data_IF_589844195659
#
_entry.id   IF_589844195659
#
_cell.length_a   1.000
_cell.length_b   1.000
_cell.length_c   1.000
_cell.angle_alpha   90.00
_cell.angle_beta   90.00
_cell.angle_gamma   90.00
#
_symmetry.space_group_name_H-M   'P 1'
#
loop_
_entity.id
_entity.type
_entity.pdbx_description
1 polymer ?
#
# COMPACT_ATOMS: atom_id res chain seq x y z
N UNK A 1 -14.60 0.56 5.79
CA UNK A 1 -15.17 1.25 6.73
C UNK A 1 -14.00 2.08 7.38
N UNK A 2 -13.29 2.37 6.92
CA UNK A 2 -12.21 3.85 7.56
C UNK A 2 -12.22 4.61 6.30
N UNK A 3 -12.51 4.41 5.11
CA UNK A 3 -13.15 5.52 4.02
C UNK A 3 -14.28 6.05 3.52
N UNK A 4 -14.22 7.37 3.81
CA UNK A 4 -15.23 8.50 3.34
C UNK A 4 -16.16 8.16 2.27
N UNK A 5 -16.89 7.35 2.30
CA UNK A 5 -17.76 6.76 1.04
C UNK A 5 -17.75 7.84 -0.33
N UNK A 6 -17.79 6.83 -1.27
CA UNK A 6 -17.61 7.87 -2.28
C UNK A 6 -16.32 7.62 -3.20
N UNK A 7 -15.07 7.59 -2.22
CA UNK A 7 -13.70 7.04 -2.82
C UNK A 7 -13.42 6.02 -3.37
N UNK A 8 -12.70 5.60 -4.05
CA UNK A 8 -12.22 4.28 -5.05
C UNK A 8 -12.14 3.32 -3.77
N UNK A 9 -11.08 3.58 -2.89
CA UNK A 9 -11.20 2.57 -2.10
C UNK A 9 -12.49 2.06 -0.57
N UNK A 10 -12.63 3.31 -0.81
CA UNK A 10 -14.35 2.71 -0.41
C UNK A 10 -15.60 1.75 -0.91
N UNK A 11 -15.55 2.06 -2.52
CA UNK A 11 -15.81 1.02 -3.27
C UNK A 11 -15.00 -0.34 -3.37
N UNK A 12 -13.45 -0.67 -3.85
CA UNK A 12 -12.85 -1.32 -4.24
C UNK A 12 -12.49 -1.86 -2.97
N UNK A 13 -12.21 -1.96 -1.90
CA UNK A 13 -12.02 -2.57 -0.47
C UNK A 13 -13.35 -3.72 -0.21
N UNK A 14 -14.48 -3.32 0.07
CA UNK A 14 -15.40 -4.69 0.26
C UNK A 14 -15.60 -5.80 -0.97
N UNK A 15 -15.20 -5.62 -1.97
CA UNK A 15 -15.28 -5.89 -3.41
C UNK A 15 -14.00 -6.86 -3.27
N UNK A 16 -12.74 -6.44 -3.01
CA UNK A 16 -11.00 -7.11 -3.23
C UNK A 16 -11.35 -8.11 -1.75
N UNK A 17 -12.02 -8.09 -0.61
CA UNK A 17 -12.46 -8.40 0.05
C UNK A 17 -12.80 -9.74 -0.07
N UNK A 18 -13.92 -9.94 -0.76
CA UNK A 18 -14.57 -11.42 -1.36
C UNK A 18 -13.88 -11.95 -2.44
N UNK A 19 -13.35 -11.42 -3.25
CA UNK A 19 -12.21 -12.00 -4.00
C UNK A 19 -11.43 -12.32 -3.73
N UNK A 20 -10.48 -11.72 -2.42
CA UNK A 20 -9.79 -12.81 -1.48
C UNK A 20 -9.61 -13.87 -1.27
N UNK A 21 -11.13 -13.92 -0.84
CA UNK A 21 -11.49 -14.99 0.54
C UNK A 21 -11.52 -16.39 -0.70
N UNK A 22 -12.69 -15.78 -1.98
CA UNK A 22 -13.00 -16.76 -2.56
C UNK A 22 -11.47 -17.26 -3.73
N UNK A 23 -10.64 -16.58 -3.82
CA UNK A 23 -9.40 -17.50 -4.78
C UNK A 23 -8.89 -17.63 -3.75
N UNK A 24 -8.50 -17.38 -2.02
CA UNK A 24 -7.59 -18.41 -1.20
C UNK A 24 -8.59 -19.76 -1.12
N UNK A 25 -10.09 -19.67 -0.78
CA UNK A 25 -10.48 -20.77 -1.20
C UNK A 25 -10.34 -21.75 -1.97
N UNK A 26 -10.49 -21.38 -3.36
CA UNK A 26 -10.22 -22.12 -4.73
C UNK A 26 -8.34 -22.09 -4.65
N UNK A 27 -7.76 -21.98 -3.85
CA UNK A 27 -6.27 -21.92 -4.24
C UNK A 27 -5.96 -22.93 -2.85
N UNK A 28 -6.51 -23.20 -2.49
CA UNK A 28 -6.01 -23.74 -1.20
C UNK A 28 -5.25 -22.79 -0.06
N UNK A 29 -5.24 -21.68 -0.28
CA UNK A 29 -4.41 -20.77 0.55
C UNK A 29 -4.98 -20.57 1.85
N UNK A 30 -4.03 -21.11 2.69
CA UNK A 30 -4.50 -20.89 4.41
C UNK A 30 -4.91 -19.44 4.47
N UNK A 31 -5.99 -19.42 4.78
CA UNK A 31 -6.92 -18.28 5.46
C UNK A 31 -7.88 -18.14 6.21
N UNK A 32 -8.39 -17.44 7.37
CA UNK A 32 -9.03 -17.54 8.53
C UNK A 32 -9.99 -16.44 9.15
N UNK A 33 -11.54 -16.22 9.01
CA UNK A 33 -12.11 -15.20 9.45
C UNK A 33 -12.40 -15.03 10.79
N UNK A 34 -10.88 -14.29 11.83
CA UNK A 34 -10.93 -14.28 13.05
C UNK A 34 -11.41 -13.13 13.32
N UNK A 35 -12.53 -12.29 12.53
CA UNK A 35 -13.27 -10.76 12.99
C UNK A 35 -12.17 -9.72 13.41
N UNK A 36 -12.43 -8.86 13.98
CA UNK A 36 -11.72 -7.62 13.84
C UNK A 36 -12.49 -6.62 15.20
N UNK A 37 -12.32 -6.18 16.17
CA UNK A 37 -12.81 -4.83 17.06
C UNK A 37 -12.05 -4.28 16.62
N UNK A 38 -12.78 -2.55 16.30
CA UNK A 38 -12.44 -1.28 16.86
C UNK A 38 -12.72 -0.79 17.95
N UNK A 39 -11.92 -0.43 18.91
CA UNK A 39 -12.36 -0.44 20.47
C UNK A 39 -12.18 1.14 20.31
N UNK A 40 -12.88 2.07 21.22
CA UNK A 40 -13.07 3.35 21.78
C UNK A 40 -12.30 2.95 23.15
N UNK A 41 -11.45 3.74 23.81
CA UNK A 41 -10.63 3.46 25.17
C UNK A 41 -11.11 4.68 25.86
N UNK A 42 -11.78 6.06 24.90
CA UNK A 42 -12.46 7.07 25.59
C UNK A 42 -13.16 7.43 25.48
N UNK A 43 -14.26 8.62 26.03
CA UNK A 43 -15.49 8.91 25.61
C UNK A 43 -15.15 10.10 24.58
N UNK A 44 -14.42 10.43 24.16
CA UNK A 44 -14.29 11.47 22.93
C UNK A 44 -14.15 10.41 21.28
N UNK A 45 -14.15 9.01 22.00
CA UNK A 45 -13.47 8.22 20.61
C UNK A 45 -14.69 7.55 20.66
N UNK A 46 -15.93 7.46 21.34
CA UNK A 46 -17.41 7.26 20.93
C UNK A 46 -17.57 7.58 19.38
N UNK A 47 -17.91 8.88 19.42
CA UNK A 47 -18.31 9.56 18.42
C UNK A 47 -17.95 9.07 17.38
N UNK A 48 -16.30 8.76 17.05
CA UNK A 48 -15.64 8.16 15.80
C UNK A 48 -15.91 7.23 15.69
N UNK A 49 -16.24 6.44 16.40
CA UNK A 49 -16.79 4.69 16.54
C UNK A 49 -17.24 4.71 15.85
N UNK A 50 -18.68 5.30 16.15
CA UNK A 50 -20.35 5.41 15.66
C UNK A 50 -19.80 6.20 13.45
N UNK A 51 -19.25 7.25 13.55
CA UNK A 51 -19.25 7.57 12.36
C UNK A 51 -18.07 6.52 11.57
N UNK A 52 -17.23 5.95 11.65
CA UNK A 52 -16.52 4.93 11.13
C UNK A 52 -17.43 3.71 11.01
N UNK A 53 -18.67 3.54 11.89
CA UNK A 53 -19.54 2.43 11.49
C UNK A 53 -20.33 2.88 10.25
N UNK A 54 -21.03 4.11 10.09
CA UNK A 54 -21.87 4.66 9.52
C UNK A 54 -21.15 4.31 7.88
N UNK A 55 -19.66 4.97 8.00
CA UNK A 55 -18.93 4.93 6.74
C UNK A 55 -18.85 3.37 6.32
N UNK A 56 -18.60 2.58 7.06
CA UNK A 56 -18.57 1.03 6.92
C UNK A 56 -19.93 0.54 5.95
N UNK A 57 -21.25 0.80 6.82
CA UNK A 57 -22.26 0.54 6.52
C UNK A 57 -22.73 0.66 4.93
N UNK A 58 -22.53 2.68 5.03
CA UNK A 58 -22.42 2.97 3.42
C UNK A 58 -21.51 2.33 2.24
N UNK A 59 -20.72 2.06 2.68
CA UNK A 59 -19.54 1.57 1.85
C UNK A 59 -19.71 -0.08 1.30
N UNK A 60 -21.09 -0.82 2.22
CA UNK A 60 -21.39 -2.29 2.06
C UNK A 60 -20.32 -3.16 2.78
N UNK A 61 -19.79 -2.68 3.74
CA UNK A 61 -19.02 -4.05 4.53
C UNK A 61 -20.62 -4.47 5.38
N UNK A 62 -20.11 -6.18 5.19
CA UNK A 62 -20.80 -7.01 5.41
C UNK A 62 -21.14 -7.02 7.43
N UNK A 63 -22.19 -7.70 7.69
CA UNK A 63 -22.20 -8.02 9.13
C UNK A 63 -21.58 -7.27 10.55
N UNK A 64 -21.24 -6.27 10.19
CA UNK A 64 -20.69 -5.18 10.92
C UNK A 64 -21.58 -4.72 12.43
N UNK A 65 -21.37 -4.82 13.44
CA UNK A 65 -22.26 -4.56 15.02
C UNK A 65 -21.43 -3.11 15.63
N UNK A 66 -22.50 -2.55 16.10
CA UNK A 66 -21.69 -1.49 17.05
C UNK A 66 -22.19 -2.40 18.24
N UNK A 67 -21.57 -2.11 18.86
CA UNK A 67 -20.91 -2.87 21.04
C UNK A 67 -20.89 -1.49 21.77
N UNK A 68 -21.41 -1.65 22.56
CA UNK A 68 -21.46 -0.50 23.67
C UNK A 68 -21.25 -1.15 25.28
N UNK A 69 -20.34 -0.69 25.88
CA UNK A 69 -19.70 -0.88 26.98
C UNK A 69 -18.77 -2.47 26.90
N UNK A 70 -18.32 -2.21 28.21
CA UNK A 70 -16.89 -3.35 28.39
C UNK A 70 -17.84 -4.87 28.30
N UNK A 71 -18.51 -4.76 28.95
CA UNK A 71 -19.19 -6.34 28.91
C UNK A 71 -19.08 -6.75 27.77
N UNK A 72 -20.29 -6.49 26.84
CA UNK A 72 -20.27 -6.45 25.58
C UNK A 72 -18.93 -6.98 24.87
N UNK A 73 -18.22 -5.86 25.05
CA UNK A 73 -16.45 -6.02 23.98
C UNK A 73 -16.17 -7.42 25.11
N UNK A 74 -16.09 -7.76 26.31
CA UNK A 74 -15.65 -9.23 26.72
C UNK A 74 -16.27 -10.35 26.22
N UNK A 75 -17.48 -9.95 26.06
CA UNK A 75 -18.11 -11.09 25.34
C UNK A 75 -17.30 -11.46 24.01
N UNK A 76 -16.82 -10.57 22.78
CA UNK A 76 -15.81 -11.14 22.38
C UNK A 76 -14.55 -11.15 22.41
N UNK A 77 -13.79 -10.40 23.23
CA UNK A 77 -12.25 -10.48 23.65
C UNK A 77 -12.25 -10.13 24.73
N UNK A 78 -12.00 -11.68 26.17
CA UNK A 78 -12.15 -11.20 27.42
C UNK A 78 -11.05 -10.23 27.97
N UNK A 79 -10.37 -10.34 27.28
CA UNK A 79 -8.82 -9.67 27.53
C UNK A 79 -8.99 -8.06 27.31
N UNK A 80 -9.63 -7.57 26.26
CA UNK A 80 -10.10 -6.03 25.82
C UNK A 80 -10.86 -5.34 27.08
N UNK A 81 -10.48 -4.03 26.96
CA UNK A 81 -11.22 -3.07 27.66
C UNK A 81 -11.81 -1.77 26.96
N UNK A 82 -12.97 -1.46 26.65
CA UNK A 82 -13.43 -0.35 26.50
C UNK A 82 -14.50 0.14 26.69
N UNK A 83 -15.24 1.52 25.76
CA UNK A 83 -16.60 2.08 26.37
C UNK A 83 -17.24 1.57 24.83
N UNK A 84 -17.08 1.54 23.96
CA UNK A 84 -17.45 1.11 22.78
C UNK A 84 -16.85 0.49 21.62
N UNK A 85 -17.07 -0.25 20.76
CA UNK A 85 -16.36 -0.98 19.58
C UNK A 85 -17.22 -1.10 18.26
N UNK A 86 -16.69 -1.46 17.20
CA UNK A 86 -17.18 -1.96 16.02
C UNK A 86 -16.86 -3.08 16.08
N UNK A 87 -17.35 -4.87 16.10
CA UNK A 87 -17.07 -6.03 15.49
C UNK A 87 -17.56 -6.00 14.19
N UNK A 88 -16.43 -6.24 13.53
CA UNK A 88 -16.49 -6.87 12.03
C UNK A 88 -16.18 -8.22 12.53
N UNK A 89 -17.27 -9.25 12.01
CA UNK A 89 -16.66 -10.85 12.08
C UNK A 89 -16.44 -11.17 10.70
N UNK A 90 -16.55 -10.38 9.40
CA UNK A 90 -15.94 -10.62 8.16
C UNK A 90 -14.56 -10.44 8.27
N UNK A 91 -13.77 -10.39 8.79
CA UNK A 91 -12.26 -9.73 8.64
C UNK A 91 -11.19 -10.98 9.09
N UNK A 92 -10.33 -10.98 8.29
CA UNK A 92 -9.82 -12.28 7.83
C UNK A 92 -8.23 -12.05 8.02
N UNK A 93 -7.37 -13.27 8.31
CA UNK A 93 -5.90 -13.52 7.97
C UNK A 93 -5.82 -14.58 7.04
N UNK A 94 -4.76 -14.09 6.20
CA UNK A 94 -3.55 -15.16 5.04
C UNK A 94 -2.26 -14.42 5.27
N UNK A 95 -1.78 -15.26 4.81
CA UNK A 95 0.01 -15.34 4.83
C UNK A 95 -0.30 -14.24 2.68
N UNK A 96 -0.06 -13.43 2.95
CA UNK A 96 -0.29 -12.51 1.60
C UNK A 96 1.32 -13.01 0.65
N UNK A 97 1.87 -13.28 1.11
CA UNK A 97 3.00 -13.48 0.27
C UNK A 97 3.30 -15.13 0.19
N UNK A 98 2.59 -15.93 0.42
CA UNK A 98 1.71 -17.63 0.19
C UNK A 98 0.62 -16.87 -0.95
N UNK A 99 -0.55 -15.61 -0.98
CA UNK A 99 -1.36 -15.49 -1.97
C UNK A 99 -0.60 -14.62 -3.47
N UNK A 100 0.51 -14.26 -3.42
CA UNK A 100 1.13 -13.53 -4.20
C UNK A 100 1.99 -14.30 -5.25
N UNK A 101 2.77 -15.92 -4.21
CA UNK A 101 3.59 -16.31 -4.69
C UNK A 101 2.68 -17.71 -6.10
N UNK A 102 1.34 -18.02 -4.92
CA UNK A 102 0.01 -18.27 -5.95
C UNK A 102 -0.44 -17.46 -6.87
N UNK A 103 -0.50 -16.57 -7.11
CA UNK A 103 -0.50 -15.57 -8.47
C UNK A 103 -0.12 -15.75 -9.48
N UNK A 104 1.94 -15.99 -8.84
CA UNK A 104 2.67 -15.84 -9.98
C UNK A 104 3.25 -17.59 -10.36
N UNK A 105 2.35 -18.12 -9.56
CA UNK A 105 2.52 -19.76 -10.33
C UNK A 105 0.96 -19.81 -11.49
N UNK A 106 0.09 -19.31 -10.80
CA UNK A 106 -1.00 -19.32 -11.98
C UNK A 106 -0.78 -18.47 -13.30
N UNK A 107 -0.01 -17.02 -13.26
CA UNK A 107 0.10 -16.60 -14.36
C UNK A 107 1.62 -17.34 -15.09
N UNK A 108 2.71 -17.93 -14.51
CA UNK A 108 3.40 -18.50 -15.22
C UNK A 108 2.92 -19.91 -15.48
N UNK A 109 2.02 -20.12 -15.41
CA UNK A 109 0.76 -21.50 -16.05
C UNK A 109 0.89 -21.35 -18.07
N UNK A 110 0.65 -20.17 -17.78
CA UNK A 110 0.37 -19.28 -19.00
C UNK A 110 1.75 -18.60 -19.69
N UNK A 111 2.48 -19.44 -19.71
CA UNK A 111 4.09 -19.29 -20.53
C UNK A 111 3.93 -18.77 -21.73
N UNK A 112 2.55 -18.41 -22.36
CA UNK A 112 2.93 -17.85 -24.16
C UNK A 112 2.62 -16.53 -23.19
N UNK A 113 1.14 -16.26 -22.66
CA UNK A 113 1.28 -14.70 -22.86
C UNK A 113 1.36 -14.08 -21.62
N UNK A 114 2.08 -15.17 -20.53
CA UNK A 114 2.93 -14.01 -19.39
C UNK A 114 4.25 -14.52 -19.62
N UNK A 115 5.44 -13.57 -19.54
CA UNK A 115 6.78 -13.88 -19.10
C UNK A 115 7.16 -12.82 -17.62
N UNK A 116 7.98 -13.74 -16.71
CA UNK A 116 8.70 -12.92 -15.76
C UNK A 116 10.04 -12.54 -15.88
N UNK A 117 10.46 -11.14 -15.67
CA UNK A 117 12.06 -10.72 -15.08
C UNK A 117 12.04 -10.03 -13.90
N UNK A 118 12.98 -10.67 -13.15
CA UNK A 118 13.61 -10.22 -11.87
C UNK A 118 14.61 -9.48 -11.87
N UNK A 119 15.44 -8.71 -11.35
CA UNK A 119 16.17 -7.71 -11.10
C UNK A 119 16.64 -6.65 -12.71
N UNK A 120 15.15 -5.56 -12.75
CA UNK A 120 15.19 -4.98 -13.57
C UNK A 120 14.96 -3.91 -13.26
N UNK A 121 15.57 -2.50 -13.03
CA UNK A 121 15.59 -1.50 -12.71
C UNK A 121 15.60 -0.65 -13.63
N UNK A 122 14.28 -0.20 -14.07
CA UNK A 122 14.09 0.90 -15.13
C UNK A 122 14.08 1.72 -15.00
N UNK A 123 15.12 2.75 -15.71
CA UNK A 123 15.61 3.82 -15.55
C UNK A 123 15.44 4.81 -16.84
N UNK A 124 14.61 4.46 -17.59
CA UNK A 124 14.39 5.31 -18.56
C UNK A 124 13.02 4.88 -19.88
N UNK A 125 11.96 5.96 -20.29
CA UNK A 125 10.97 5.22 -20.56
C UNK A 125 10.66 6.06 -22.41
N UNK A 126 11.16 5.52 -23.01
CA UNK A 126 11.00 6.19 -24.55
C UNK A 126 10.20 5.88 -25.94
N UNK A 127 9.47 6.77 -26.12
CA UNK A 127 8.40 6.43 -27.04
C UNK A 127 9.41 6.00 -28.65
N UNK A 128 8.87 5.26 -28.97
CA UNK A 128 9.06 4.87 -30.62
C UNK A 128 7.98 4.69 -31.75
N UNK A 129 7.61 5.45 -32.58
CA UNK A 129 7.13 5.44 -33.22
C UNK A 129 7.32 4.56 -34.37
N UNK A 130 6.91 3.10 -34.85
CA UNK A 130 7.20 2.01 -35.83
C UNK A 130 6.33 2.11 -36.95
N UNK A 131 5.15 2.88 -36.89
CA UNK A 131 4.26 3.38 -38.11
C UNK A 131 2.97 4.71 -37.88
N UNK A 132 2.52 5.32 -38.91
CA UNK A 132 1.51 6.39 -38.37
C UNK A 132 0.89 5.79 -37.43
N UNK A 133 0.22 5.01 -37.31
CA UNK A 133 -0.52 4.38 -35.71
C UNK A 133 -0.11 3.38 -34.89
N UNK A 134 1.00 3.02 -34.85
CA UNK A 134 1.89 2.65 -34.12
C UNK A 134 2.60 2.88 -33.48
N UNK A 135 2.87 3.09 -31.90
CA UNK A 135 3.60 3.26 -31.18
C UNK A 135 4.26 2.33 -30.10
N UNK A 136 5.53 2.40 -29.71
CA UNK A 136 5.91 1.49 -28.48
C UNK A 136 6.40 2.32 -27.29
N UNK A 137 7.21 1.80 -26.42
CA UNK A 137 7.42 2.38 -25.39
C UNK A 137 8.80 0.84 -25.16
N UNK A 138 10.15 1.69 -25.14
CA UNK A 138 11.34 1.22 -25.07
C UNK A 138 11.93 1.40 -23.56
N UNK A 139 11.93 0.88 -22.98
CA UNK A 139 12.16 1.07 -21.76
C UNK A 139 13.79 0.43 -21.48
N UNK A 140 14.12 1.37 -20.75
CA UNK A 140 16.15 0.92 -20.35
C UNK A 140 15.88 0.48 -18.71
N UNK A 141 16.62 -0.12 -18.60
CA UNK A 141 17.10 -0.44 -16.86
C UNK A 141 18.29 -0.98 -17.05
N UNK A 142 18.44 -1.37 -15.99
CA UNK A 142 19.77 -2.25 -15.93
C UNK A 142 19.41 -3.35 -14.04
N UNK A 143 20.53 -4.43 -14.03
CA UNK A 143 20.38 -5.06 -12.60
C UNK A 143 20.45 -4.11 -11.48
N UNK A 144 19.87 -4.41 -10.55
CA UNK A 144 20.20 -3.11 -9.43
C UNK A 144 21.86 -3.25 -8.83
N UNK A 145 22.65 -2.42 -8.60
CA UNK A 145 23.63 -2.39 -7.82
C UNK A 145 24.49 -2.98 -9.01
N UNK A 146 24.67 -3.15 -10.01
CA UNK A 146 24.98 -3.24 -11.21
C UNK A 146 26.00 -2.41 -12.14
N UNK A 147 26.81 -2.04 -12.29
CA UNK A 147 27.31 -1.41 -13.67
C UNK A 147 27.90 -2.09 -14.70
N UNK A 148 26.76 -3.61 -14.69
CA UNK A 148 26.55 -4.27 -16.29
C UNK A 148 26.17 -3.59 -17.51
N UNK A 149 25.80 -4.28 -18.63
CA UNK A 149 25.11 -3.70 -19.68
C UNK A 149 24.02 -3.42 -19.36
N UNK A 150 23.52 -2.37 -20.47
CA UNK A 150 21.78 -1.82 -20.27
C UNK A 150 21.10 -3.15 -20.79
N UNK A 151 19.97 -3.12 -20.41
CA UNK A 151 19.04 -4.08 -20.86
C UNK A 151 17.31 -3.32 -21.49
N UNK A 152 17.29 -3.69 -22.08
CA UNK A 152 15.84 -2.68 -22.88
C UNK A 152 14.69 -4.01 -23.23
N UNK A 153 13.50 -3.57 -23.03
CA UNK A 153 12.11 -4.10 -23.05
C UNK A 153 11.21 -2.96 -23.52
N UNK A 154 10.65 -3.84 -24.68
CA UNK A 154 9.80 -2.91 -25.66
C UNK A 154 8.02 -3.56 -25.24
N UNK A 155 8.05 -2.64 -25.29
CA UNK A 155 6.35 -3.11 -24.59
C UNK A 155 5.48 -2.03 -25.54
N UNK A 156 4.33 -2.44 -26.05
CA UNK A 156 3.12 -1.49 -26.36
C UNK A 156 2.25 -0.73 -25.79
N UNK A 157 2.03 -1.14 -24.00
CA UNK A 157 1.80 -0.34 -23.31
C UNK A 157 2.39 -0.62 -21.66
N UNK A 158 2.90 0.42 -21.22
CA UNK A 158 2.88 -0.03 -19.67
C UNK A 158 2.18 0.50 -18.33
N UNK A 159 2.56 -0.32 -17.72
CA UNK A 159 1.54 -0.37 -15.90
C UNK A 159 2.38 -0.19 -15.59
N UNK A 160 2.77 0.67 -14.54
CA UNK A 160 3.46 1.09 -13.64
C UNK A 160 2.87 1.13 -11.52
N UNK A 161 3.77 -0.09 -11.08
CA UNK A 161 3.10 -0.48 -10.03
C UNK A 161 3.86 -0.93 -8.93
N UNK A 162 4.61 0.41 -8.83
CA UNK A 162 6.03 0.41 -8.41
C UNK A 162 6.25 0.59 -6.63
N UNK A 163 4.81 0.78 -5.78
CA UNK A 163 5.28 1.20 -4.51
C UNK A 163 5.91 2.42 -4.00
N UNK A 164 7.03 2.30 -3.15
CA UNK A 164 7.85 2.63 -2.76
C UNK A 164 8.47 3.72 -3.59
N UNK A 165 8.96 3.48 -4.76
CA UNK A 165 9.51 3.70 -6.22
C UNK A 165 8.50 4.73 -7.06
N UNK A 166 7.04 4.26 -7.02
CA UNK A 166 6.61 5.31 -8.05
C UNK A 166 6.58 6.48 -8.06
N UNK A 167 7.15 7.23 -7.39
CA UNK A 167 7.35 8.89 -7.57
C UNK A 167 8.54 9.39 -8.38
N UNK A 168 9.17 8.16 -7.60
CA UNK A 168 10.99 8.14 -8.62
C UNK A 168 10.88 7.87 -10.18
N UNK A 169 9.87 6.82 -10.52
CA UNK A 169 9.39 5.94 -11.74
C UNK A 169 8.50 7.21 -12.73
N UNK A 170 7.61 7.78 -11.76
CA UNK A 170 7.02 8.48 -12.51
C UNK A 170 7.63 9.48 -13.14
N UNK A 171 8.49 10.41 -12.89
CA UNK A 171 9.57 11.23 -13.44
C UNK A 171 9.80 11.14 -14.83
N UNK A 172 10.05 9.46 -14.85
CA UNK A 172 10.80 9.22 -16.28
C UNK A 172 9.73 8.77 -17.28
N UNK A 173 8.66 7.88 -16.37
CA UNK A 173 7.19 8.00 -17.78
C UNK A 173 7.30 9.41 -18.47
N UNK A 174 7.60 10.32 -17.96
CA UNK A 174 6.83 11.44 -19.13
C UNK A 174 5.87 12.22 -18.74
N UNK A 175 5.21 12.90 -19.58
CA UNK A 175 4.15 14.16 -19.55
C UNK A 175 2.90 13.04 -19.28
N UNK A 176 2.70 13.89 -18.32
CA UNK A 176 0.99 13.60 -17.94
C UNK A 176 -0.07 14.10 -18.69
N UNK A 177 -0.78 13.24 -19.47
CA UNK A 177 -1.80 13.58 -19.93
C UNK A 177 -3.32 13.55 -19.28
N UNK A 178 -3.58 12.52 -18.31
CA UNK A 178 -4.84 12.67 -17.56
C UNK A 178 -4.56 11.82 -16.41
N UNK A 179 -5.63 12.11 -15.02
CA UNK A 179 -5.16 11.38 -13.79
C UNK A 179 -6.56 11.19 -13.31
N UNK A 180 -7.04 9.80 -12.76
CA UNK A 180 -7.45 9.66 -12.24
C UNK A 180 -7.14 9.66 -10.42
N UNK A 181 -8.12 10.45 -9.44
CA UNK A 181 -7.54 10.92 -7.99
C UNK A 181 -6.83 12.40 -7.97
N UNK A 182 -5.98 12.18 -6.71
CA UNK A 182 -5.45 13.10 -6.55
C UNK A 182 -4.12 13.35 -7.07
N UNK A 183 -3.07 14.39 -7.54
CA UNK A 183 -1.78 14.54 -8.53
C UNK A 183 -1.09 14.44 -6.95
N UNK A 184 0.14 12.92 -7.15
CA UNK A 184 1.04 12.67 -6.33
C UNK A 184 2.55 13.65 -6.69
N UNK A 185 3.14 14.36 -5.65
CA UNK A 185 3.81 15.13 -5.99
C UNK A 185 4.74 14.48 -5.33
N UNK A 186 5.05 14.21 -4.33
CA UNK A 186 6.15 13.06 -3.67
C UNK A 186 5.53 11.81 -2.74
N UNK A 187 6.35 10.44 -2.68
CA UNK A 187 6.24 9.78 -1.64
C UNK A 187 6.61 10.02 -0.55
N UNK A 188 6.14 9.39 1.10
CA UNK A 188 6.55 9.46 1.78
C UNK A 188 6.76 8.02 2.55
N UNK A 189 7.81 8.01 3.11
CA UNK A 189 7.92 6.20 3.37
C UNK A 189 7.61 6.48 5.24
N UNK A 190 6.95 5.88 5.58
CA UNK A 190 6.54 5.24 6.96
C UNK A 190 7.28 4.09 7.47
N UNK A 191 8.03 4.19 8.60
CA UNK A 191 8.79 3.04 8.84
C UNK A 191 7.23 2.33 10.12
N UNK A 192 7.17 1.17 10.05
CA UNK A 192 6.60 0.49 11.16
C UNK A 192 7.43 -0.84 11.68
N UNK A 193 7.73 -0.30 12.99
CA UNK A 193 8.12 -1.74 13.79
C UNK A 193 7.47 -2.47 14.46
N UNK A 194 7.33 -3.67 14.59
CA UNK A 194 6.29 -4.39 14.60
C UNK A 194 7.17 -5.03 16.07
N UNK A 195 6.43 -5.55 16.63
CA UNK A 195 6.80 -6.58 18.25
C UNK A 195 5.59 -7.74 17.93
N UNK A 196 6.29 -8.92 18.90
CA UNK A 196 4.73 -10.02 18.40
C UNK A 196 4.43 -10.43 20.11
N UNK A 197 3.47 -11.32 20.28
CA UNK A 197 3.43 -12.28 21.29
C UNK A 197 4.58 -13.57 21.49
N UNK A 198 5.15 -13.50 22.66
CA UNK A 198 5.56 -14.65 23.24
C UNK A 198 5.02 -15.96 22.71
N UNK A 199 5.14 -16.98 22.54
CA UNK A 199 4.29 -18.16 22.71
C UNK A 199 2.94 -18.36 23.34
N UNK A 200 4.08 -18.14 25.03
CA UNK A 200 2.85 -18.51 25.63
C UNK A 200 1.52 -17.05 26.28
N UNK A 201 1.59 -16.24 25.22
CA UNK A 201 0.95 -15.18 25.60
C UNK A 201 0.24 -14.82 24.13
N UNK A 202 0.51 -15.71 23.03
CA UNK A 202 -0.31 -15.85 21.64
C UNK A 202 -2.05 -15.79 21.50
N UNK A 203 -2.52 -16.72 22.82
CA UNK A 203 -3.83 -17.21 22.71
C UNK A 203 -5.07 -15.58 23.71
N UNK A 204 -4.01 -14.62 23.47
CA UNK A 204 -4.51 -13.51 25.04
C UNK A 204 -5.47 -12.67 23.90
N UNK A 205 -5.72 -13.23 22.79
CA UNK A 205 -6.63 -12.55 21.70
C UNK A 205 -6.76 -13.70 20.93
N UNK A 206 -8.06 -13.60 19.73
CA UNK A 206 -8.49 -14.42 18.97
C UNK A 206 -8.71 -13.69 17.27
N UNK A 207 -9.17 -12.63 17.93
CA UNK A 207 -9.59 -11.61 16.50
C UNK A 207 -8.04 -10.30 16.36
N UNK A 208 -8.67 -9.54 15.19
CA UNK A 208 -8.02 -8.50 15.39
C UNK A 208 -8.67 -7.22 16.18
N UNK A 209 -7.36 -7.00 17.60
CA UNK A 209 -7.92 -5.62 18.35
C UNK A 209 -6.85 -4.29 17.83
N UNK A 210 -7.91 -3.28 17.29
CA UNK A 210 -7.52 -2.19 16.60
C UNK A 210 -8.16 -0.90 17.95
N UNK A 211 -7.18 0.09 17.96
CA UNK A 211 -7.86 0.97 18.82
C UNK A 211 -8.84 1.99 17.45
N UNK A 212 -9.93 3.05 18.35
CA UNK A 212 -10.34 3.54 17.45
C UNK A 212 -9.45 5.00 16.63
N UNK A 213 -9.52 5.13 14.95
CA UNK A 213 -8.75 5.68 14.65
C UNK A 213 -8.45 7.67 14.83
N UNK A 214 -7.45 8.18 15.05
CA UNK A 214 -7.53 9.46 15.31
C UNK A 214 -8.08 10.46 14.47
N UNK A 215 -8.86 10.71 14.20
CA UNK A 215 -8.97 11.27 13.32
C UNK A 215 -8.48 13.09 13.60
N UNK A 216 -7.89 13.38 14.23
CA UNK A 216 -6.85 14.64 14.33
C UNK A 216 -5.89 14.55 14.09
N UNK A 217 -5.28 13.20 13.38
CA UNK A 217 -3.75 12.95 13.38
C UNK A 217 -4.21 12.49 11.78
N UNK A 218 -3.56 12.77 10.76
CA UNK A 218 -3.87 13.10 9.20
C UNK A 218 -3.21 11.38 9.08
N UNK A 219 -2.97 10.63 10.07
CA UNK A 219 -2.33 9.02 10.11
C UNK A 219 -3.21 8.48 11.50
N UNK A 220 -3.90 7.46 11.03
CA UNK A 220 -4.16 6.52 12.71
C UNK A 220 -3.35 6.17 12.95
N UNK A 221 -2.66 6.16 13.59
CA UNK A 221 -1.32 6.06 14.42
C UNK A 221 -2.14 5.17 15.87
N UNK A 222 -1.96 4.14 15.94
CA UNK A 222 -2.28 3.54 17.00
C UNK A 222 -1.90 1.97 17.08
N UNK A 223 -1.26 1.88 18.31
CA UNK A 223 -1.02 -0.20 18.10
C UNK A 223 -2.04 -0.96 18.05
N UNK A 224 -1.72 -1.85 17.42
CA UNK A 224 -2.66 -3.09 16.72
C UNK A 224 -2.61 -4.27 17.50
N UNK A 225 -3.43 -5.49 17.54
CA UNK A 225 -3.03 -6.27 18.29
C UNK A 225 -3.24 -7.47 16.73
N UNK A 226 -2.40 -7.85 16.02
CA UNK A 226 -2.91 -8.72 14.80
C UNK A 226 -3.00 -10.28 14.61
N UNK A 227 -3.75 -10.92 15.18
CA UNK A 227 -3.53 -12.40 14.92
C UNK A 227 -3.07 -12.45 13.00
N UNK A 228 -2.21 -13.75 12.92
CA UNK A 228 -1.50 -13.89 11.26
C UNK A 228 -1.62 -15.37 11.12
N UNK A 229 -2.01 -15.97 9.96
CA UNK A 229 -1.24 -17.36 10.27
C UNK A 229 -0.41 -16.91 8.53
N UNK A 230 0.89 -18.10 8.59
CA UNK A 230 2.00 -17.98 7.90
C UNK A 230 2.35 -19.27 7.50
N UNK A 231 2.78 -19.79 6.72
CA UNK A 231 2.96 -20.89 5.81
C UNK A 231 4.90 -21.39 6.88
N UNK A 232 5.69 -20.21 7.45
CA UNK A 232 6.75 -20.70 7.79
C UNK A 232 6.95 -20.32 9.28
N UNK A 233 5.85 -19.59 10.06
CA UNK A 233 5.71 -18.93 10.98
C UNK A 233 4.86 -19.31 11.88
N UNK A 234 3.49 -19.99 11.55
CA UNK A 234 2.53 -20.69 11.55
C UNK A 234 1.82 -18.76 12.43
N UNK A 235 0.84 -19.56 13.09
CA UNK A 235 0.26 -18.41 13.97
C UNK A 235 0.74 -17.64 15.22
N UNK A 236 0.63 -16.49 14.88
CA UNK A 236 1.47 -15.15 15.67
C UNK A 236 0.20 -13.95 16.17
N UNK A 237 0.83 -13.29 17.18
CA UNK A 237 0.49 -12.38 17.28
C UNK A 237 0.75 -11.30 17.54
N UNK A 238 1.19 -10.75 15.82
CA UNK A 238 1.56 -8.95 15.92
C UNK A 238 1.12 -8.28 16.26
N UNK A 239 2.01 -7.17 17.00
CA UNK A 239 1.56 -5.85 18.05
C UNK A 239 2.14 -4.41 16.99
N UNK A 240 1.62 -3.31 16.43
CA UNK A 240 2.01 -2.67 15.69
C UNK A 240 1.17 -2.32 14.53
N UNK A 241 1.77 -1.38 14.09
CA UNK A 241 2.74 -1.02 13.71
C UNK A 241 3.03 -0.07 14.32
N UNK A 242 4.30 0.51 14.53
CA UNK A 242 5.00 2.04 14.87
C UNK A 242 4.39 2.90 13.24
N UNK A 243 4.87 4.07 13.34
CA UNK A 243 4.83 4.67 12.20
C UNK A 243 5.67 6.22 11.96
N UNK A 244 6.95 5.60 12.76
CA UNK A 244 7.64 6.70 12.35
C UNK A 244 8.16 7.16 10.88
N UNK A 245 8.38 8.30 10.54
CA UNK A 245 8.73 8.76 9.27
C UNK A 245 9.54 8.09 9.13
N UNK A 246 10.24 7.71 7.95
CA UNK A 246 11.47 7.00 7.36
C UNK A 246 12.73 8.21 6.80
N UNK A 247 13.43 8.23 7.27
CA UNK A 247 14.77 8.92 6.66
C UNK A 247 15.33 8.26 5.11
N UNK A 248 14.85 7.16 4.73
CA UNK A 248 14.94 6.84 3.67
C UNK A 248 14.23 6.32 2.97
N UNK A 249 13.80 6.04 1.78
CA UNK A 249 12.81 5.12 1.43
C UNK A 249 12.70 3.95 1.43
N UNK A 250 13.50 3.23 1.31
CA UNK A 250 13.46 1.78 2.07
C UNK A 250 13.86 1.97 3.55
N UNK A 251 13.87 2.84 4.29
CA UNK A 251 14.32 2.76 5.81
C UNK A 251 13.43 2.12 6.73
N UNK A 252 14.06 0.89 6.36
CA UNK A 252 13.93 -0.64 7.53
C UNK A 252 14.47 -0.62 8.52
N UNK A 253 15.25 0.39 8.63
CA UNK A 253 16.27 0.57 9.82
C UNK A 253 16.31 2.12 10.29
N UNK A 254 16.09 2.38 11.31
CA UNK A 254 16.59 3.35 12.32
C UNK A 254 17.42 4.74 11.82
N UNK A 255 18.42 4.00 11.13
CA UNK A 255 19.75 4.39 10.90
C UNK A 255 20.06 4.65 9.38
N UNK A 256 19.29 4.18 8.55
CA UNK A 256 19.51 4.68 7.29
C UNK A 256 18.98 5.54 6.77
N UNK A 257 19.52 6.76 6.21
CA UNK A 257 19.18 8.25 5.82
C UNK A 257 19.67 8.64 4.46
N UNK A 258 18.90 9.01 3.65
CA UNK A 258 19.51 9.47 2.37
C UNK A 258 18.73 10.97 2.11
N UNK A 259 19.75 10.92 1.66
CA UNK A 259 19.83 13.03 1.90
C UNK A 259 19.29 13.36 0.43
N UNK A 260 19.05 12.86 -0.48
CA UNK A 260 18.63 13.04 -1.57
C UNK A 260 17.18 13.10 -1.61
N UNK A 261 17.09 11.59 -1.13
CA UNK A 261 15.67 11.71 -0.48
C UNK A 261 14.90 12.31 0.31
N UNK A 262 15.41 12.76 1.33
CA UNK A 262 15.36 13.78 2.17
C UNK A 262 14.74 15.79 1.76
N UNK A 263 15.85 15.92 0.91
CA UNK A 263 15.61 16.86 0.67
C UNK A 263 14.43 16.74 -0.86
N UNK A 264 14.46 15.94 -1.77
CA UNK A 264 12.81 15.87 -2.42
C UNK A 264 11.62 15.95 -1.85
N UNK A 265 11.79 15.24 -0.50
CA UNK A 265 10.62 14.88 0.73
C UNK A 265 10.37 16.73 1.07
N UNK A 266 11.45 16.98 1.29
CA UNK A 266 11.31 18.32 2.39
C UNK A 266 11.18 19.99 1.12
N UNK A 267 11.76 19.59 0.15
CA UNK A 267 11.64 20.84 -1.20
C UNK A 267 10.18 20.73 -2.22
N UNK A 268 9.23 19.29 -1.81
CA UNK A 268 8.37 19.32 -3.05
C UNK A 268 7.40 20.52 -2.80
N UNK A 269 6.14 20.65 -3.53
CA UNK A 269 5.38 21.59 -3.18
C UNK A 269 4.41 21.42 -1.51
N UNK A 270 4.40 19.73 -1.95
CA UNK A 270 3.73 19.94 -0.77
C UNK A 270 4.06 18.87 0.54
N UNK A 271 5.50 18.78 0.05
CA UNK A 271 6.11 18.61 0.64
C UNK A 271 6.26 18.81 2.55
N UNK A 272 7.23 20.20 2.32
CA UNK A 272 7.46 21.00 3.32
C UNK A 272 6.06 21.20 4.38
N UNK A 273 4.86 21.69 3.46
CA UNK A 273 3.59 21.86 3.77
C UNK A 273 3.41 20.63 4.91
N UNK A 274 3.03 19.22 4.75
CA UNK A 274 3.09 18.11 5.08
C UNK A 274 3.89 17.85 6.44
N UNK A 275 5.07 18.16 5.95
CA UNK A 275 6.09 17.77 7.07
C UNK A 275 5.61 18.65 8.08
N UNK A 276 5.40 20.51 8.17
CA UNK A 276 5.55 21.48 8.54
C UNK A 276 3.80 21.71 9.88
N UNK A 277 2.79 20.64 8.86
CA UNK A 277 1.66 20.96 9.26
C UNK A 277 1.50 19.25 10.35
N UNK A 278 2.66 18.46 10.18
CA UNK A 278 2.32 17.35 10.78
C UNK A 278 4.17 16.89 12.23
N UNK A 279 4.43 17.89 12.15
CA UNK A 279 5.79 18.53 13.36
C UNK A 279 5.86 17.16 13.88
N UNK A 280 4.67 17.59 15.34
CA UNK A 280 4.48 17.31 16.57
C UNK A 280 3.58 16.01 16.35
N UNK A 281 3.22 15.27 15.34
CA UNK A 281 3.23 14.29 15.25
C UNK A 281 3.93 13.35 14.95
N UNK A 282 4.93 14.04 13.85
CA UNK A 282 6.22 13.10 13.95
C UNK A 282 7.00 13.11 14.56
N UNK A 283 7.45 13.75 15.31
CA UNK A 283 8.03 13.96 16.85
C UNK A 283 7.81 12.62 17.43
N UNK A 284 6.19 12.66 17.92
CA UNK A 284 5.62 11.61 18.93
C UNK A 284 5.94 10.19 18.53
N UNK A 285 6.03 10.15 16.57
CA UNK A 285 6.05 8.75 16.04
C UNK A 285 7.15 8.04 16.28
N UNK A 286 8.33 9.11 15.88
CA UNK A 286 10.13 9.03 16.06
C UNK A 286 9.76 8.38 17.82
N UNK A 287 9.46 9.00 18.82
CA UNK A 287 9.80 8.75 20.10
C UNK A 287 9.41 7.44 20.43
N UNK A 288 7.68 7.32 19.99
CA UNK A 288 7.29 5.76 19.86
C UNK A 288 8.10 4.45 19.31
N UNK A 289 8.79 4.73 18.41
CA UNK A 289 9.54 3.94 17.34
C UNK A 289 10.72 3.74 17.72
N UNK A 290 11.40 4.39 18.76
CA UNK A 290 12.51 4.67 19.60
C UNK A 290 12.46 3.70 21.02
N UNK A 291 11.21 3.98 21.69
CA UNK A 291 11.04 3.49 23.08
C UNK A 291 10.06 2.64 22.99
N UNK A 292 10.47 1.37 23.34
CA UNK A 292 9.32 -0.11 23.46
C UNK A 292 8.63 0.18 24.71
N UNK A 293 8.90 0.89 25.79
CA UNK A 293 8.33 1.19 26.74
C UNK A 293 7.00 2.04 26.49
N UNK A 294 7.67 2.85 25.56
CA UNK A 294 5.76 3.99 24.96
C UNK A 294 5.35 3.41 24.40
N UNK A 295 5.78 2.58 23.25
CA UNK A 295 5.35 1.16 22.74
C UNK A 295 4.20 0.71 22.96
N UNK A 296 4.32 0.13 24.40
CA UNK A 296 4.28 -1.08 25.04
C UNK A 296 2.81 0.09 26.31
N UNK A 297 2.95 0.95 26.20
CA UNK A 297 2.15 2.34 27.12
C UNK A 297 0.75 2.24 26.41
N UNK A 298 1.11 2.39 24.59
CA UNK A 298 -0.11 2.49 23.90
C UNK A 298 -0.99 1.27 23.44
N UNK A 299 0.20 0.48 23.57
CA UNK A 299 -0.46 -1.21 23.33
C UNK A 299 -1.72 -1.67 24.73
N UNK A 300 -1.23 -1.23 25.78
CA UNK A 300 -2.28 -1.40 27.03
C UNK A 300 -3.23 -0.82 27.40
N UNK A 301 -3.18 0.08 26.66
CA UNK A 301 -4.54 1.12 26.19
C UNK A 301 -5.82 0.18 26.03
N UNK A 302 -5.24 -1.06 25.45
CA UNK A 302 -6.13 -1.83 24.61
C UNK A 302 -6.45 -3.43 25.49
N UNK A 303 -4.92 -3.71 25.29
CA UNK A 303 -4.91 -5.18 26.76
C UNK A 303 -3.92 -4.54 27.81
N UNK A 304 -4.46 -4.02 29.23
CA UNK A 304 -3.50 -3.23 30.26
C UNK A 304 -2.66 -4.60 30.70
N UNK A 305 -3.09 -5.66 30.58
CA UNK A 305 -2.45 -6.83 31.33
C UNK A 305 -1.14 -7.26 30.82
N UNK A 306 -0.85 -6.80 29.42
CA UNK A 306 0.47 -7.12 28.52
C UNK A 306 1.61 -6.51 29.20
N UNK A 307 2.62 -7.21 29.23
CA UNK A 307 3.87 -6.71 30.00
C UNK A 307 5.35 -6.86 28.93
N UNK A 308 6.45 -6.12 29.22
CA UNK A 308 7.71 -6.29 28.80
C UNK A 308 8.20 -7.39 28.41
N UNK A 309 7.79 -8.13 28.78
CA UNK A 309 8.10 -9.36 29.05
C UNK A 309 7.23 -11.06 27.94
N UNK A 310 6.17 -10.58 27.82
CA UNK A 310 5.02 -10.81 27.06
C UNK A 310 5.13 -10.44 25.59
N UNK A 311 6.54 -9.91 25.08
CA UNK A 311 6.54 -9.33 23.41
C UNK A 311 8.01 -9.74 23.46
N UNK A 312 8.10 -9.69 21.72
CA UNK A 312 9.89 -9.85 21.10
C UNK A 312 9.87 -8.92 20.15
N UNK A 313 11.05 -8.64 19.76
CA UNK A 313 10.83 -7.95 18.54
C UNK A 313 10.22 -8.54 17.11
N UNK A 314 9.95 -8.08 16.37
CA UNK A 314 9.29 -8.25 15.28
C UNK A 314 10.29 -8.00 14.18
N UNK A 315 9.54 -7.96 12.94
CA UNK A 315 9.78 -7.74 11.46
C UNK A 315 9.89 -5.84 11.64
N UNK A 316 10.65 -5.59 10.88
CA UNK A 316 9.73 -4.00 10.39
C UNK A 316 9.16 -3.89 8.95
N UNK A 317 8.18 -2.87 8.33
CA UNK A 317 7.44 -2.40 6.90
C UNK A 317 8.22 -1.42 6.74
N UNK A 318 7.91 -1.13 5.58
CA UNK A 318 7.81 0.56 5.74
C UNK A 318 6.75 0.64 4.35
N UNK A 319 5.96 1.62 4.58
CA UNK A 319 4.84 1.85 4.16
C UNK A 319 5.23 3.20 3.15
N UNK A 320 4.41 3.59 2.22
CA UNK A 320 4.43 4.61 0.88
C UNK A 320 3.23 4.72 0.96
N UNK A 321 3.41 6.26 1.05
CA UNK A 321 2.15 7.28 1.35
C UNK A 321 2.35 8.17 0.45
N UNK A 322 1.44 8.08 -0.67
CA UNK A 322 1.43 9.79 -1.55
C UNK A 322 1.11 11.21 -0.94
N UNK A 323 1.57 12.77 -1.10
CA UNK A 323 1.67 13.41 -1.16
C UNK A 323 0.94 13.84 -1.74
N UNK A 324 0.03 15.05 -1.76
CA UNK A 324 -0.98 15.89 -2.55
C UNK A 324 0.08 17.26 -2.80
N UNK A 325 -1.04 18.02 -4.02
CA UNK A 325 -0.24 19.12 -4.02
C UNK A 325 -0.55 20.11 -3.19
N UNK A 326 -1.28 19.80 -2.05
CA UNK A 326 -1.58 20.74 -0.37
C UNK A 326 -0.94 20.05 0.33
N UNK A 327 -0.46 18.82 0.21
CA UNK A 327 0.37 18.56 1.40
C UNK A 327 -0.25 17.80 2.45
N UNK A 328 -1.49 17.30 1.99
CA UNK A 328 -2.43 16.30 1.98
C UNK A 328 -1.89 15.04 1.61
N UNK A 329 -1.83 13.96 3.09
CA UNK A 329 -1.81 12.41 2.67
C UNK A 329 -2.62 11.58 1.96
N UNK A 330 -2.39 10.92 0.90
CA UNK A 330 -3.12 10.80 -0.02
C UNK A 330 -3.94 9.35 0.16
N UNK A 331 -4.61 9.28 0.42
CA UNK A 331 -5.69 8.61 1.77
C UNK A 331 -6.92 7.72 0.40
N UNK A 332 -6.59 7.08 -0.73
CA UNK A 332 -7.25 6.76 -1.85
C UNK A 332 -6.21 6.43 -2.93
N UNK A 333 -7.20 5.33 -3.87
CA UNK A 333 -6.16 5.79 -5.47
C UNK A 333 -5.88 6.68 -6.02
N UNK A 334 -4.82 7.01 -6.51
CA UNK A 334 -4.26 7.75 -7.71
C UNK A 334 -3.52 6.99 -8.75
N UNK A 335 -4.08 7.57 -9.78
CA UNK A 335 -3.41 6.88 -11.19
C UNK A 335 -3.25 7.82 -12.14
N UNK A 336 -1.92 7.99 -13.26
CA UNK A 336 -1.76 9.33 -14.26
C UNK A 336 -1.45 7.93 -15.57
N UNK A 337 -1.88 8.91 -16.27
CA UNK A 337 -1.93 8.47 -17.95
C UNK A 337 -0.62 9.69 -18.70
N UNK A 338 0.08 8.99 -19.16
CA UNK A 338 1.47 9.47 -19.53
C UNK A 338 1.93 9.16 -20.54
N UNK A 339 2.81 9.76 -21.64
CA UNK A 339 3.36 9.85 -22.50
C UNK A 339 5.09 9.69 -22.25
N UNK A 340 6.10 9.14 -23.08
CA UNK A 340 7.42 9.18 -22.73
C UNK A 340 7.64 10.93 -23.25
N UNK A 341 8.41 11.44 -22.63
CA UNK A 341 9.14 12.76 -23.28
C UNK A 341 8.97 13.42 -24.47
N UNK A 342 9.96 11.77 -24.81
CA UNK A 342 10.85 11.84 -26.42
C UNK A 342 10.14 10.97 -27.16
N UNK A 343 9.96 10.56 -28.33
CA UNK A 343 9.89 9.98 -28.81
C UNK A 343 10.41 9.72 -30.62
N UNK A 344 11.29 8.90 -30.99
CA UNK A 344 11.65 8.58 -31.93
C UNK A 344 10.96 7.90 -33.26
N UNK A 345 11.36 7.94 -34.42
CA UNK A 345 11.13 6.89 -35.95
C UNK A 345 11.88 5.62 -35.44
N UNK A 346 11.33 4.84 -35.60
CA UNK A 346 11.85 3.42 -35.23
C UNK A 346 11.28 2.18 -36.43
N UNK A 347 12.11 0.88 -36.61
CA UNK A 347 11.37 -0.32 -37.17
C UNK A 347 11.40 -1.58 -36.05
N UNK A 348 10.97 -2.01 -36.05
CA UNK A 348 10.91 -3.42 -35.37
C UNK A 348 11.06 -4.53 -36.16
N UNK A 349 11.86 -5.36 -35.87
CA UNK A 349 12.28 -6.55 -36.71
C UNK A 349 11.13 -7.82 -36.12
N UNK A 350 11.48 -8.96 -37.11
CA UNK A 350 10.47 -9.92 -36.80
C UNK A 350 11.19 -10.51 -35.72
N UNK A 351 12.22 -10.45 -35.58
CA UNK A 351 12.65 -11.13 -34.22
C UNK A 351 12.65 -10.08 -32.48
N UNK A 352 11.68 -9.10 -32.66
CA UNK A 352 11.43 -7.91 -31.84
C UNK A 352 13.34 -7.25 -31.39
N UNK A 353 13.82 -7.01 -32.59
CA UNK A 353 15.06 -5.89 -32.18
C UNK A 353 14.50 -4.42 -33.10
N UNK A 354 14.43 -3.82 -31.55
CA UNK A 354 14.28 -2.41 -32.33
C UNK A 354 15.49 -1.85 -33.11
N UNK A 355 15.40 -0.72 -33.99
CA UNK A 355 16.07 -0.23 -34.55
C UNK A 355 15.57 1.19 -35.07
N UNK A 356 16.35 2.43 -34.14
CA UNK A 356 16.22 3.49 -34.52
C UNK A 356 16.88 4.22 -35.37
N UNK A 357 15.92 4.59 -36.70
CA UNK A 357 15.52 5.22 -37.54
C UNK A 357 16.54 6.43 -37.77
N UNK A 358 16.54 7.53 -36.98
CA UNK A 358 16.88 8.59 -36.38
C UNK A 358 16.93 9.58 -35.40
N UNK A 359 17.98 9.55 -34.45
CA UNK A 359 18.66 10.88 -33.59
C UNK A 359 17.40 11.82 -33.12
N UNK A 360 16.61 12.27 -34.46
CA UNK A 360 16.08 13.19 -34.26
C UNK A 360 14.64 13.02 -33.54
N UNK A 361 14.31 13.89 -32.41
CA UNK A 361 12.98 12.97 -31.86
C UNK A 361 12.01 13.79 -32.77
N UNK A 362 10.62 13.21 -32.87
CA UNK A 362 9.12 13.43 -33.41
C UNK A 362 8.29 13.66 -32.83
N UNK A 363 7.30 14.50 -33.29
CA UNK A 363 6.14 15.14 -32.24
C UNK A 363 5.29 13.59 -31.88
N UNK A 364 5.74 13.27 -30.61
CA UNK A 364 4.60 12.52 -29.96
C UNK A 364 2.94 12.62 -30.51
N UNK A 365 2.48 11.13 -30.26
CA UNK A 365 0.93 10.93 -30.83
C UNK A 365 0.21 11.08 -29.26
N UNK A 366 -1.10 11.77 -29.53
CA UNK A 366 -1.91 11.85 -27.77
C UNK A 366 -2.71 11.09 -27.49
N UNK A 367 -2.50 9.67 -27.81
CA UNK A 367 -2.91 8.42 -26.66
C UNK A 367 -1.85 8.11 -25.66
N UNK A 368 -2.22 8.23 -24.32
CA UNK A 368 -1.06 7.73 -23.21
C UNK A 368 -1.02 6.61 -23.72
N UNK A 369 0.34 5.95 -23.51
CA UNK A 369 1.33 4.99 -23.34
C UNK A 369 1.38 4.19 -22.15
N UNK A 370 1.63 4.87 -20.96
CA UNK A 370 1.92 4.57 -19.79
C UNK A 370 0.88 4.63 -18.65
N UNK A 371 0.33 3.99 -17.61
CA UNK A 371 -0.22 4.48 -16.62
C UNK A 371 0.69 4.01 -15.45
N UNK A 372 0.49 5.20 -14.56
CA UNK A 372 1.28 4.98 -13.67
C UNK A 372 0.08 4.94 -12.18
N UNK A 373 0.97 3.70 -11.53
CA UNK A 373 -0.39 3.61 -10.19
C UNK A 373 0.61 4.33 -9.43
N UNK A 374 -0.10 5.70 -8.81
CA UNK A 374 0.84 6.65 -7.85
C UNK A 374 0.42 6.24 -6.49
N UNK A 375 -0.58 5.70 -6.09
CA UNK A 375 -0.92 5.89 -4.42
C UNK A 375 -1.88 4.82 -4.33
N UNK A 376 -1.97 3.65 -3.89
CA UNK A 376 -2.40 2.56 -3.63
C UNK A 376 -2.39 1.98 -1.51
N UNK A 377 -3.21 3.02 -1.09
CA UNK A 377 -3.04 2.99 0.10
C UNK A 377 -3.72 1.74 0.83
N UNK A 378 -3.38 1.41 2.05
CA UNK A 378 -3.60 0.05 3.24
C UNK A 378 -5.47 0.14 3.08
N UNK A 379 -5.95 -0.79 3.23
CA UNK A 379 -5.90 -1.94 2.82
C UNK A 379 -5.59 -2.30 1.72
N UNK A 380 -4.66 -2.24 0.62
CA UNK A 380 -4.16 -2.55 -0.36
C UNK A 380 -4.12 -4.16 -1.33
N UNK A 381 -3.24 -5.05 -0.27
CA UNK A 381 -3.26 -6.14 0.23
C UNK A 381 -4.59 -6.93 -0.25
N UNK A 382 -5.65 -6.30 0.72
CA UNK A 382 -7.37 -6.33 0.79
C UNK A 382 -7.91 -6.42 -0.42
N UNK A 383 -7.30 -5.20 -0.76
CA UNK A 383 -8.42 -4.55 -2.47
C UNK A 383 -7.71 -4.75 -3.30
N UNK A 384 -6.25 -5.94 -3.67
CA UNK A 384 -5.37 -5.85 -4.92
C UNK A 384 -6.00 -6.38 -5.89
N UNK A 385 -7.28 -7.49 -6.07
CA UNK A 385 -7.96 -7.80 -6.91
C UNK A 385 -8.71 -7.06 -7.98
N UNK A 386 -9.56 -6.44 -6.57
CA UNK A 386 -10.30 -5.23 -7.41
C UNK A 386 -9.57 -3.90 -7.94
N UNK A 387 -8.39 -3.76 -7.12
CA UNK A 387 -7.50 -2.73 -7.87
C UNK A 387 -7.06 -3.00 -9.08
N UNK A 388 -6.58 -4.09 -9.44
CA UNK A 388 -6.13 -4.51 -10.75
C UNK A 388 -7.08 -4.56 -11.79
N UNK A 389 -8.27 -4.86 -10.82
CA UNK A 389 -9.90 -5.07 -12.01
C UNK A 389 -9.82 -2.97 -12.74
N UNK A 390 -9.39 -2.33 -11.38
CA UNK A 390 -10.29 -1.21 -11.63
C UNK A 390 -9.16 -0.20 -12.85
N UNK A 391 -7.44 -0.60 -12.05
CA UNK A 391 -6.32 -0.54 -13.71
C UNK A 391 -6.94 -0.94 -14.82
N UNK A 392 -7.23 -2.49 -14.81
CA UNK A 392 -7.56 -2.79 -16.31
C UNK A 392 -8.38 -2.17 -17.04
N UNK A 393 -9.56 -1.90 -16.07
CA UNK A 393 -10.57 -1.08 -16.96
C UNK A 393 -10.59 0.42 -17.35
N UNK A 394 -9.62 0.86 -16.63
CA UNK A 394 -8.95 2.19 -16.81
C UNK A 394 -8.03 2.15 -18.30
N UNK A 395 -7.07 0.91 -17.62
CA UNK A 395 -6.27 0.91 -19.20
C UNK A 395 -7.19 0.96 -19.96
N UNK A 396 -7.97 -0.04 -19.94
CA UNK A 396 -9.02 -0.34 -22.05
C UNK A 396 -9.19 0.97 -22.29
N UNK A 397 -10.18 1.56 -21.73
CA UNK A 397 -10.35 2.87 -21.85
C UNK A 397 -9.27 4.09 -22.43
N UNK A 398 -8.34 4.51 -22.12
CA UNK A 398 -7.30 5.18 -21.77
C UNK A 398 -6.04 4.97 -22.93
N UNK A 399 -5.65 3.93 -22.85
CA UNK A 399 -4.32 3.14 -23.75
C UNK A 399 -4.83 2.52 -24.95
N UNK A 400 -6.32 2.30 -25.27
CA UNK A 400 -6.64 1.58 -26.49
C UNK A 400 -6.19 0.22 -26.59
N UNK A 401 -6.16 -0.35 -25.73
CA UNK A 401 -5.69 -2.01 -25.36
C UNK A 401 -5.82 -2.68 -26.57
#
# INVERSE_FOLDING_TARGET
MYYKPGTAMARLCPRGHDLIVDYCKKKGVIHEMVGKLIVASSEDQVKTIEEVYANGVANGVKDMKLIYGDSEIKKKEPNITGLAAIWSPQTGITDFAAVTRSMLKDLNADAKHFATQFQFEAQDFIGVHLSPKEEVVLIRGRESGHHGPEKTVVARRVITCCGLNNDALAKYSGNVLSRAGKRIVQTYSFRGRYYQLTPEKRSIITSHVYPCPDTRKGMSVGVHFTPTVDERRGRQVIIGPGSAVAFDRFGYSPYLVDLEYLFNCAFSKGGWVSLASNAKMICQMYYMDLSRAVFLREAQKLIPEIRNEDIEDSFCGVQAIGIDEAGGLAKDLSIEFCRPKKTFPGSLSKTNELKVLSDSPVAAGTTPLILNVRNAPSPAATACMSIAEDIVENASKSLAW
#
